data_IF_786954852848
#
_entry.id   IF_786954852848
#
_cell.length_a   1.000
_cell.length_b   1.000
_cell.length_c   1.000
_cell.angle_alpha   90.00
_cell.angle_beta   90.00
_cell.angle_gamma   90.00
#
_symmetry.space_group_name_H-M   'P 1'
#
loop_
_entity.id
_entity.type
_entity.pdbx_description
1 polymer ?
#
# COMPACT_ATOMS: atom_id res chain seq x y z
N UNK A 1 -19.10 -25.26 12.35
CA UNK A 1 -18.07 -24.47 11.96
C UNK A 1 -16.96 -25.32 11.57
N UNK A 2 -16.84 -25.00 10.68
CA UNK A 2 -15.50 -26.40 9.88
C UNK A 2 -14.17 -25.79 10.77
N UNK A 3 -13.79 -27.07 11.36
CA UNK A 3 -12.02 -26.94 11.22
C UNK A 3 -11.42 -26.55 9.91
N UNK A 4 -10.67 -25.68 10.43
CA UNK A 4 -9.46 -24.98 9.12
C UNK A 4 -8.15 -25.97 9.72
N UNK A 5 -7.36 -26.47 8.67
CA UNK A 5 -6.46 -27.23 8.81
C UNK A 5 -5.00 -26.23 9.00
N UNK A 6 -4.22 -26.44 9.50
CA UNK A 6 -2.92 -26.28 9.92
C UNK A 6 -2.13 -26.34 8.97
N UNK A 7 -0.99 -25.32 8.39
CA UNK A 7 -0.61 -25.37 7.33
C UNK A 7 0.58 -26.34 7.40
N UNK A 8 0.92 -27.35 7.91
CA UNK A 8 1.90 -28.01 8.66
C UNK A 8 0.54 -29.54 7.97
N UNK A 9 -0.32 -29.57 8.05
CA UNK A 9 -1.39 -30.27 7.43
C UNK A 9 -1.53 -30.44 5.91
N UNK A 10 -1.71 -29.24 5.77
CA UNK A 10 -1.79 -28.59 4.31
C UNK A 10 -0.62 -29.06 3.42
N UNK A 11 0.73 -28.75 4.32
CA UNK A 11 2.13 -29.06 3.08
C UNK A 11 2.53 -30.74 3.32
N UNK A 12 2.39 -31.42 4.30
CA UNK A 12 2.05 -33.28 4.17
C UNK A 12 1.09 -33.45 2.82
N UNK A 13 0.07 -32.99 2.70
CA UNK A 13 -0.66 -33.34 1.63
C UNK A 13 -0.50 -32.71 0.37
N UNK A 14 0.01 -31.12 0.04
CA UNK A 14 0.07 -30.21 -0.91
C UNK A 14 2.07 -31.22 -1.52
N UNK A 15 3.20 -31.30 -0.67
CA UNK A 15 4.47 -31.89 -1.41
C UNK A 15 4.75 -33.06 -1.99
N UNK A 16 3.63 -33.36 -2.12
CA UNK A 16 3.73 -34.75 -3.60
C UNK A 16 3.42 -34.40 -4.94
N UNK A 17 2.74 -33.27 -5.01
CA UNK A 17 2.88 -32.37 -6.10
C UNK A 17 3.93 -31.48 -6.68
N UNK A 18 4.03 -31.25 -7.86
CA UNK A 18 4.97 -30.87 -8.50
C UNK A 18 4.70 -29.37 -8.55
N UNK A 19 3.19 -28.84 -8.66
CA UNK A 19 2.16 -27.57 -8.64
C UNK A 19 1.51 -27.17 -8.00
N UNK A 20 1.48 -26.53 -7.11
CA UNK A 20 0.56 -26.35 -5.92
C UNK A 20 -0.28 -24.75 -6.35
N UNK A 21 -1.29 -24.80 -6.50
CA UNK A 21 -2.49 -23.19 -7.22
C UNK A 21 -3.15 -23.14 -5.94
N UNK A 22 -2.94 -21.76 -5.33
CA UNK A 22 -4.12 -20.86 -4.37
C UNK A 22 -3.63 -19.81 -4.55
N UNK A 23 -5.51 -18.86 -4.37
CA UNK A 23 -5.82 -17.71 -4.13
C UNK A 23 -4.87 -16.85 -3.25
N UNK A 24 -4.27 -17.34 -2.37
CA UNK A 24 -4.03 -16.37 -1.12
C UNK A 24 -2.66 -16.62 -1.34
N UNK A 25 -1.95 -15.61 -1.72
CA UNK A 25 -0.49 -15.00 -1.87
C UNK A 25 0.16 -15.44 -0.42
N UNK A 26 -0.25 -15.32 1.09
CA UNK A 26 0.30 -15.50 1.88
C UNK A 26 0.14 -17.29 2.41
N UNK A 27 -0.60 -18.19 1.82
CA UNK A 27 -0.83 -19.18 1.92
C UNK A 27 0.29 -19.90 1.23
N UNK A 28 0.25 -19.16 -0.21
CA UNK A 28 1.63 -19.84 -1.66
C UNK A 28 3.05 -19.43 -0.64
N UNK A 29 3.13 -18.46 0.04
CA UNK A 29 4.11 -17.80 0.43
C UNK A 29 4.33 -19.21 1.68
N UNK A 30 3.47 -19.06 2.71
CA UNK A 30 3.74 -20.02 3.81
C UNK A 30 4.07 -21.50 3.09
N UNK A 31 3.43 -21.95 2.26
CA UNK A 31 3.72 -23.58 1.58
C UNK A 31 5.35 -23.30 1.03
N UNK A 32 5.07 -22.18 0.36
CA UNK A 32 7.02 -22.31 0.09
C UNK A 32 8.21 -21.66 0.72
N UNK A 33 7.87 -21.29 2.13
CA UNK A 33 8.50 -21.56 3.34
C UNK A 33 9.25 -22.90 3.70
N UNK A 34 8.65 -24.12 3.44
CA UNK A 34 8.51 -25.17 3.94
C UNK A 34 9.33 -25.73 3.23
N UNK A 35 9.55 -25.66 2.24
CA UNK A 35 10.20 -26.62 1.18
C UNK A 35 11.90 -26.58 1.83
N UNK A 36 12.02 -27.97 2.00
CA UNK A 36 13.45 -28.30 2.74
C UNK A 36 14.70 -28.76 1.42
N UNK A 37 13.75 -28.88 0.42
CA UNK A 37 14.96 -29.79 -0.70
C UNK A 37 15.36 -29.00 -1.82
N UNK A 38 16.04 -29.02 -2.47
CA UNK A 38 16.72 -27.84 -3.89
C UNK A 38 15.46 -28.32 -4.83
N UNK A 39 14.61 -27.69 -5.70
CA UNK A 39 13.87 -27.88 -6.45
C UNK A 39 14.11 -26.29 -7.46
N UNK A 40 13.74 -26.89 -8.54
CA UNK A 40 13.66 -25.60 -9.96
C UNK A 40 11.99 -24.66 -9.66
N UNK A 41 12.30 -23.13 -9.70
CA UNK A 41 11.11 -23.05 -8.99
C UNK A 41 10.23 -22.68 -7.69
N UNK A 42 9.15 -22.36 -7.58
CA UNK A 42 8.64 -22.73 -5.97
C UNK A 42 7.23 -23.93 -6.54
N UNK A 43 6.82 -24.50 -5.28
CA UNK A 43 5.58 -25.17 -5.35
C UNK A 43 4.29 -24.67 -5.40
N UNK A 44 3.96 -23.38 -4.97
CA UNK A 44 3.09 -22.84 -4.73
C UNK A 44 2.78 -21.45 -5.25
N UNK A 45 1.74 -21.54 -5.96
CA UNK A 45 1.91 -20.19 -7.27
C UNK A 45 0.05 -19.50 -7.22
N UNK A 46 -0.31 -18.22 -6.99
CA UNK A 46 -1.20 -17.14 -7.35
C UNK A 46 -1.51 -17.75 -8.70
N UNK A 47 -2.89 -17.72 -9.17
CA UNK A 47 -3.26 -17.32 -10.81
C UNK A 47 -2.58 -16.25 -11.57
N UNK A 48 -2.27 -15.32 -10.82
CA UNK A 48 -2.10 -14.45 -11.35
C UNK A 48 -0.63 -14.41 -11.15
N UNK A 49 0.36 -14.98 -10.49
CA UNK A 49 1.59 -15.25 -10.93
C UNK A 49 2.32 -16.20 -11.83
N UNK A 50 1.03 -17.33 -12.17
CA UNK A 50 1.55 -17.47 -13.69
C UNK A 50 0.89 -16.98 -14.49
N UNK A 51 -0.30 -16.42 -14.81
CA UNK A 51 -0.65 -15.24 -15.39
C UNK A 51 -0.09 -13.94 -15.86
N UNK A 52 1.44 -13.70 -14.74
CA UNK A 52 2.54 -13.01 -15.02
C UNK A 52 3.79 -13.65 -15.95
N UNK A 53 4.00 -15.07 -15.38
CA UNK A 53 4.93 -15.66 -15.93
C UNK A 53 4.73 -16.10 -17.65
N UNK A 54 3.45 -16.06 -18.12
CA UNK A 54 3.02 -17.20 -19.29
C UNK A 54 2.51 -15.14 -20.17
N UNK A 55 2.71 -14.52 -19.22
CA UNK A 55 2.07 -13.19 -20.40
C UNK A 55 2.48 -12.84 -21.51
N UNK A 56 3.87 -12.99 -21.92
CA UNK A 56 5.00 -13.22 -23.12
C UNK A 56 4.52 -14.20 -24.34
N UNK A 57 3.79 -15.66 -23.74
CA UNK A 57 3.35 -16.71 -24.13
C UNK A 57 2.09 -16.29 -24.92
N UNK A 58 0.84 -15.46 -23.59
CA UNK A 58 -0.40 -15.56 -24.52
C UNK A 58 -0.45 -14.42 -25.02
N UNK A 59 0.10 -13.34 -24.65
CA UNK A 59 -0.61 -11.85 -25.55
C UNK A 59 0.96 -11.86 -26.47
N UNK A 60 2.07 -12.00 -26.34
CA UNK A 60 2.91 -11.43 -27.05
C UNK A 60 3.73 -10.62 -26.52
N UNK A 61 3.93 -9.97 -25.43
CA UNK A 61 4.03 -8.61 -24.95
C UNK A 61 3.42 -8.68 -23.21
N UNK A 62 4.79 -7.75 -22.83
CA UNK A 62 4.02 -7.80 -20.87
C UNK A 62 2.76 -7.16 -20.75
N UNK A 63 2.21 -7.29 -19.88
CA UNK A 63 0.86 -6.68 -19.46
C UNK A 63 1.30 -5.18 -18.56
N UNK A 64 0.59 -4.22 -19.38
CA UNK A 64 0.68 -2.62 -19.31
C UNK A 64 0.47 -3.01 -17.55
N UNK A 65 1.33 -1.52 -16.68
CA UNK A 65 0.82 -1.30 -15.46
C UNK A 65 0.24 -0.54 -15.62
N UNK A 66 -0.58 -0.51 -14.35
CA UNK A 66 -1.94 0.51 -13.83
C UNK A 66 -1.74 1.86 -14.22
N UNK A 67 -0.59 1.98 -14.02
CA UNK A 67 -0.55 3.96 -14.41
C UNK A 67 -0.49 4.27 -15.77
N UNK A 68 0.10 3.12 -16.73
CA UNK A 68 0.06 3.07 -18.15
C UNK A 68 -1.01 3.05 -18.79
N UNK A 69 -1.92 1.90 -18.46
CA UNK A 69 -3.34 1.81 -18.62
C UNK A 69 -3.78 2.63 -18.39
N UNK A 70 -3.78 3.56 -17.38
CA UNK A 70 -4.85 5.15 -17.19
C UNK A 70 -4.38 5.98 -18.29
N UNK A 71 -2.65 5.98 -17.82
CA UNK A 71 -2.27 7.33 -19.11
C UNK A 71 -2.99 7.23 -20.34
N UNK A 72 -2.80 6.07 -20.95
CA UNK A 72 -3.61 5.32 -22.39
C UNK A 72 -4.67 5.58 -22.38
N UNK A 73 -5.65 5.35 -21.47
CA UNK A 73 -7.37 5.08 -21.31
C UNK A 73 -7.62 7.12 -21.51
N UNK A 74 -6.50 8.09 -20.65
CA UNK A 74 -6.79 9.33 -21.18
C UNK A 74 -6.12 10.00 -22.21
N UNK A 75 -5.16 9.27 -22.59
CA UNK A 75 -4.69 9.85 -24.41
C UNK A 75 -5.82 9.91 -25.31
N UNK A 76 -6.58 8.57 -25.18
CA UNK A 76 -8.05 8.21 -25.94
C UNK A 76 -8.97 8.98 -26.03
N UNK A 77 -9.29 9.56 -24.69
CA UNK A 77 -10.08 10.20 -23.50
C UNK A 77 -9.58 11.11 -22.98
N UNK A 78 -9.74 12.69 -23.97
CA UNK A 78 -9.13 13.95 -22.92
C UNK A 78 -10.01 14.47 -22.03
N UNK A 79 -11.38 13.99 -21.85
CA UNK A 79 -12.42 14.32 -21.32
C UNK A 79 -12.85 14.04 -19.80
N UNK A 80 -11.79 12.52 -19.11
CA UNK A 80 -11.73 12.14 -18.18
C UNK A 80 -10.23 12.35 -17.24
N UNK A 81 -10.86 12.71 -16.00
CA UNK A 81 -9.70 12.75 -15.14
C UNK A 81 -9.08 11.79 -14.58
N UNK A 82 -8.37 11.52 -13.93
CA UNK A 82 -7.38 10.52 -13.38
C UNK A 82 -7.92 9.72 -12.09
N UNK A 83 -8.96 10.34 -11.55
CA UNK A 83 -9.63 9.72 -10.39
C UNK A 83 -10.89 9.37 -11.21
N UNK A 84 -11.38 9.70 -11.75
CA UNK A 84 -12.55 8.81 -12.74
C UNK A 84 -12.06 7.42 -13.03
N UNK A 85 -11.11 7.58 -14.36
CA UNK A 85 -10.51 6.31 -14.59
C UNK A 85 -10.14 5.71 -13.94
N UNK A 86 -9.60 5.73 -12.85
CA UNK A 86 -9.32 4.72 -11.49
C UNK A 86 -9.99 3.88 -11.24
N UNK A 87 -11.46 4.89 -10.98
CA UNK A 87 -12.20 4.40 -10.19
C UNK A 87 -13.51 3.41 -11.18
N UNK A 88 -13.05 3.68 -12.36
CA UNK A 88 -14.38 2.98 -13.17
C UNK A 88 -13.36 1.67 -13.97
N UNK A 89 -12.02 1.97 -14.35
CA UNK A 89 -11.20 0.69 -14.11
C UNK A 89 -11.43 -0.87 -13.36
N UNK A 90 -11.11 0.09 -11.59
CA UNK A 90 -11.27 -0.82 -10.77
C UNK A 90 -12.63 -1.45 -10.50
N UNK A 91 -13.87 -0.89 -10.84
CA UNK A 91 -15.01 -1.45 -10.99
C UNK A 91 -14.95 -2.32 -11.87
N UNK A 92 -14.43 -1.91 -13.28
CA UNK A 92 -14.51 -3.11 -15.09
C UNK A 92 -13.81 -4.13 -14.13
N UNK A 93 -12.81 -4.55 -13.61
CA UNK A 93 -11.81 -5.17 -12.99
C UNK A 93 -12.95 -6.00 -12.24
N UNK A 94 -13.20 -5.82 -11.20
CA UNK A 94 -13.97 -6.39 -10.07
C UNK A 94 -15.09 -7.03 -11.05
N UNK A 95 -16.05 -6.49 -11.89
CA UNK A 95 -16.74 -7.11 -12.79
C UNK A 95 -16.33 -8.32 -13.71
N UNK A 96 -15.05 -7.93 -13.99
CA UNK A 96 -14.37 -8.94 -15.00
C UNK A 96 -13.78 -10.36 -13.82
N UNK A 97 -13.69 -10.31 -12.76
CA UNK A 97 -13.57 -11.51 -11.80
C UNK A 97 -14.98 -12.44 -11.82
N UNK A 98 -15.84 -11.61 -11.71
CA UNK A 98 -16.93 -13.00 -11.64
C UNK A 98 -17.95 -12.97 -12.49
N UNK A 99 -17.28 -12.43 -14.21
CA UNK A 99 -18.24 -12.26 -15.37
C UNK A 99 -17.59 -12.25 -16.58
N UNK A 100 -17.42 -13.03 -17.63
CA UNK A 100 -16.77 -12.43 -19.06
C UNK A 100 -17.54 -11.42 -19.83
N UNK A 101 -18.96 -11.13 -19.74
CA UNK A 101 -19.76 -10.48 -20.65
C UNK A 101 -19.63 -8.86 -19.29
N UNK A 102 -18.21 -8.16 -19.41
CA UNK A 102 -18.36 -6.83 -18.68
C UNK A 102 -19.33 -5.94 -18.85
N UNK A 103 -19.33 -5.61 -20.63
CA UNK A 103 -20.39 -4.70 -20.88
C UNK A 103 -21.60 -4.62 -20.50
N UNK A 104 -22.42 -5.58 -20.40
CA UNK A 104 -23.55 -5.77 -20.05
C UNK A 104 -23.84 -4.84 -18.34
N UNK A 105 -23.00 -5.10 -17.54
CA UNK A 105 -22.81 -4.67 -16.37
C UNK A 105 -22.42 -3.31 -16.55
N UNK A 106 -22.13 -2.80 -17.11
CA UNK A 106 -22.00 -1.40 -17.27
C UNK A 106 -22.83 0.00 -17.52
N UNK A 107 -23.41 0.49 -16.51
CA UNK A 107 -24.57 1.28 -16.27
C UNK A 107 -24.29 2.73 -16.86
N UNK A 108 -23.16 3.32 -16.54
CA UNK A 108 -22.26 4.52 -17.15
C UNK A 108 -21.85 4.53 -17.96
N UNK A 109 -22.51 5.53 -19.18
CA UNK A 109 -21.44 6.24 -20.72
C UNK A 109 -20.25 6.14 -20.52
N UNK A 110 -19.48 6.60 -19.41
CA UNK A 110 -18.04 6.83 -18.83
C UNK A 110 -17.66 5.38 -18.56
N UNK A 111 -18.20 4.53 -18.10
CA UNK A 111 -17.70 3.34 -17.86
C UNK A 111 -17.47 2.16 -19.14
N UNK A 112 -18.57 3.00 -19.80
CA UNK A 112 -18.43 1.82 -21.31
C UNK A 112 -17.09 2.77 -22.53
N UNK A 113 -17.29 3.81 -22.66
CA UNK A 113 -16.01 4.29 -23.13
C UNK A 113 -14.55 3.83 -22.68
N UNK A 114 -14.24 3.82 -21.09
CA UNK A 114 -13.25 3.24 -20.71
C UNK A 114 -12.77 2.07 -20.80
N UNK A 115 -14.12 1.17 -20.98
CA UNK A 115 -14.14 -0.57 -21.39
C UNK A 115 -13.91 -0.28 -23.06
N UNK A 116 -14.49 0.28 -23.58
CA UNK A 116 -13.64 0.24 -24.98
C UNK A 116 -12.33 0.62 -25.23
N UNK A 117 -11.94 1.26 -24.52
CA UNK A 117 -10.76 1.76 -24.62
C UNK A 117 -9.72 0.29 -23.69
N UNK A 118 -10.13 0.22 -22.89
CA UNK A 118 -9.10 -0.79 -21.55
C UNK A 118 -9.19 -2.33 -22.28
N UNK A 119 -10.47 -2.32 -23.07
CA UNK A 119 -10.64 -3.93 -23.94
C UNK A 119 -9.39 -4.82 -24.62
N UNK A 120 -8.89 -2.85 -25.53
CA UNK A 120 -7.75 -3.74 -26.38
C UNK A 120 -6.27 -3.31 -25.91
N UNK A 121 -6.11 -3.21 -24.47
CA UNK A 121 -5.07 -3.19 -23.69
C UNK A 121 -4.80 -4.03 -23.55
N UNK A 122 -2.95 -4.45 -23.41
CA UNK A 122 -2.35 -5.97 -22.70
C UNK A 122 -2.74 -5.51 -21.11
N UNK A 123 -3.90 -6.26 -20.70
CA UNK A 123 -3.69 -6.68 -19.18
C UNK A 123 -3.41 -7.28 -18.06
N UNK A 124 -3.18 -7.65 -17.21
CA UNK A 124 -3.41 -9.27 -16.90
C UNK A 124 -4.26 -9.89 -16.92
N UNK A 125 -5.35 -9.29 -16.59
CA UNK A 125 -6.88 -10.34 -16.73
C UNK A 125 -7.18 -10.69 -18.46
N UNK A 126 -6.68 -9.72 -19.57
CA UNK A 126 -6.28 -10.21 -20.50
C UNK A 126 -5.63 -11.79 -20.79
N UNK A 127 -4.82 -11.48 -20.55
CA UNK A 127 -3.20 -12.91 -20.10
C UNK A 127 -3.89 -13.93 -19.35
N UNK A 128 -4.90 -13.90 -18.78
CA UNK A 128 -5.60 -14.97 -17.96
C UNK A 128 -6.83 -15.55 -18.99
N UNK A 129 -7.24 -14.08 -19.28
CA UNK A 129 -8.02 -14.84 -20.31
C UNK A 129 -7.94 -15.46 -21.72
N UNK A 130 -7.06 -15.45 -21.84
CA UNK A 130 -6.39 -15.77 -23.73
C UNK A 130 -5.51 -16.83 -22.71
N UNK A 131 -5.43 -17.31 -21.52
CA UNK A 131 -4.66 -19.19 -21.68
C UNK A 131 -5.15 -19.96 -21.46
N UNK A 132 -4.84 -21.15 -22.67
CA UNK A 132 -5.24 -22.15 -22.60
C UNK A 132 -4.34 -23.07 -21.94
N UNK A 133 -4.82 -23.97 -21.02
CA UNK A 133 -4.07 -24.67 -19.71
C UNK A 133 -3.46 -25.87 -20.96
N UNK A 134 -3.75 -26.41 -22.35
CA UNK A 134 -3.46 -27.23 -22.96
C UNK A 134 -2.31 -26.88 -23.99
N UNK A 135 -2.51 -25.68 -24.10
CA UNK A 135 -1.44 -24.97 -24.78
C UNK A 135 0.05 -24.41 -24.41
N UNK A 136 0.08 -24.48 -22.82
CA UNK A 136 0.88 -23.32 -21.87
C UNK A 136 1.82 -24.69 -21.63
N UNK A 137 3.42 -25.03 -21.45
CA UNK A 137 4.13 -25.71 -21.09
C UNK A 137 4.41 -25.56 -19.56
N UNK A 138 3.86 -24.49 -18.39
CA UNK A 138 3.99 -24.52 -17.17
C UNK A 138 3.41 -25.68 -16.81
N UNK A 139 1.91 -26.12 -17.29
CA UNK A 139 1.67 -27.71 -16.15
C UNK A 139 1.97 -28.74 -16.94
N UNK A 140 2.40 -28.54 -18.23
CA UNK A 140 3.00 -30.08 -18.96
C UNK A 140 3.50 -30.63 -18.22
N UNK A 141 3.27 -32.36 -17.53
CA UNK A 141 3.46 -32.85 -17.16
C UNK A 141 3.97 -32.98 -16.21
N UNK A 142 3.27 -31.83 -15.18
CA UNK A 142 3.18 -31.85 -14.11
C UNK A 142 2.18 -32.51 -13.24
N UNK A 143 2.06 -32.98 -11.90
CA UNK A 143 1.00 -33.13 -10.80
C UNK A 143 0.37 -32.20 -10.25
N UNK A 144 -1.05 -31.40 -10.66
CA UNK A 144 -1.02 -29.76 -10.10
C UNK A 144 -2.38 -30.25 -9.01
N UNK A 145 -1.86 -29.56 -7.68
CA UNK A 145 -2.91 -29.34 -7.15
C UNK A 145 -3.72 -28.35 -6.70
N UNK A 146 -4.74 -28.02 -6.22
CA UNK A 146 -5.60 -26.91 -6.29
C UNK A 146 -6.13 -26.95 -4.78
N UNK A 147 -5.11 -25.52 -3.71
CA UNK A 147 -5.95 -25.58 -2.88
C UNK A 147 -7.04 -24.34 -2.59
N UNK A 148 -8.51 -25.27 -2.29
CA UNK A 148 -9.67 -24.32 -1.43
C UNK A 148 -10.34 -23.77 -3.36
N UNK A 149 -10.79 -24.52 -3.76
CA UNK A 149 -11.28 -24.23 -5.22
C UNK A 149 -12.53 -23.18 -5.16
N UNK A 150 -13.11 -23.30 -4.39
CA UNK A 150 -14.01 -22.14 -3.66
C UNK A 150 -14.24 -21.15 -3.84
N UNK A 151 -12.91 -20.54 -3.18
CA UNK A 151 -12.37 -18.89 -3.24
C UNK A 151 -11.87 -18.71 -4.74
N UNK A 152 -11.50 -19.58 -5.43
CA UNK A 152 -11.18 -19.07 -7.31
C UNK A 152 -12.41 -18.30 -7.73
N UNK A 153 -11.96 -17.07 -8.39
CA UNK A 153 -13.21 -16.27 -9.08
C UNK A 153 -13.20 -17.38 -10.46
N UNK A 154 -14.38 -16.69 -11.19
CA UNK A 154 -14.52 -17.30 -12.81
C UNK A 154 -12.78 -17.15 -13.21
N UNK A 155 -12.19 -15.99 -12.93
CA UNK A 155 -11.34 -15.51 -13.79
C UNK A 155 -9.83 -16.26 -13.57
N UNK A 156 -9.87 -16.39 -12.15
CA UNK A 156 -8.99 -17.46 -11.75
C UNK A 156 -8.98 -18.89 -12.15
N UNK A 157 -10.53 -19.45 -12.38
CA UNK A 157 -10.70 -20.61 -12.96
C UNK A 157 -9.89 -20.82 -14.49
N UNK A 158 -9.68 -20.08 -15.63
CA UNK A 158 -8.83 -20.27 -16.24
C UNK A 158 -7.52 -20.29 -16.13
N UNK A 159 -6.83 -20.67 -15.40
CA UNK A 159 -5.53 -20.93 -14.67
C UNK A 159 -5.35 -22.24 -14.83
N UNK A 160 -6.72 -22.81 -14.44
CA UNK A 160 -6.65 -24.49 -13.81
C UNK A 160 -6.39 -25.29 -15.11
N UNK A 161 -5.59 -26.23 -14.84
CA UNK A 161 -5.68 -27.38 -15.81
C UNK A 161 -6.74 -28.30 -15.91
N UNK A 162 -6.93 -29.21 -16.40
CA UNK A 162 -8.03 -29.85 -16.71
C UNK A 162 -8.03 -31.43 -15.71
N UNK A 163 -6.43 -31.71 -15.56
CA UNK A 163 -6.68 -33.10 -14.41
C UNK A 163 -5.49 -31.93 -12.75
N UNK A 164 -5.94 -31.96 -12.18
CA UNK A 164 -6.12 -31.36 -10.62
C UNK A 164 -6.83 -32.41 -9.61
N UNK A 165 -5.53 -32.37 -8.87
CA UNK A 165 -6.20 -32.65 -7.44
C UNK A 165 -6.35 -31.48 -6.44
N UNK A 166 -7.81 -31.87 -6.03
CA UNK A 166 -8.52 -30.78 -4.98
C UNK A 166 -8.19 -31.08 -3.67
N UNK A 167 -7.52 -29.92 -2.57
CA UNK A 167 -7.03 -30.34 -1.42
C UNK A 167 -8.14 -28.81 -0.44
N UNK A 168 -9.26 -29.54 0.38
CA UNK A 168 -10.06 -28.68 1.18
C UNK A 168 -8.61 -28.23 2.45
N UNK A 169 -8.95 -27.07 2.17
CA UNK A 169 -8.63 -25.87 3.32
C UNK A 169 -9.08 -26.58 4.91
N UNK A 170 -10.49 -27.05 4.90
CA UNK A 170 -11.32 -27.65 6.03
C UNK A 170 -11.01 -29.03 6.23
N UNK A 171 -11.09 -29.37 7.43
CA UNK A 171 -11.40 -31.21 8.17
C UNK A 171 -12.30 -30.68 8.25
N UNK A 172 -13.02 -32.64 8.90
CA UNK A 172 -14.40 -33.15 8.99
C UNK A 172 -14.58 -32.64 10.58
N UNK A 173 -15.40 -31.95 10.74
CA UNK A 173 -15.41 -31.83 12.70
C UNK A 173 -16.07 -30.14 12.54
N UNK A 174 -16.65 -30.09 13.64
CA UNK A 174 -17.37 -28.83 14.17
C UNK A 174 -16.13 -28.02 14.93
N UNK A 175 -15.83 -27.19 14.77
CA UNK A 175 -14.92 -26.26 15.45
C UNK A 175 -16.28 -25.30 16.55
N UNK A 176 -15.41 -25.36 18.15
CA UNK A 176 -16.53 -25.10 18.81
C UNK A 176 -15.65 -24.28 19.60
N UNK A 177 -16.62 -22.93 19.93
CA UNK A 177 -15.11 -21.65 20.42
C UNK A 177 -15.21 -22.31 22.05
N UNK A 178 -14.07 -22.37 22.79
CA UNK A 178 -13.49 -23.22 24.32
C UNK A 178 -14.12 -22.30 24.69
N UNK A 179 -13.43 -20.95 25.02
CA UNK A 179 -13.92 -19.82 26.04
C UNK A 179 -14.43 -18.55 25.10
N UNK A 180 -15.14 -18.08 26.06
CA UNK A 180 -15.74 -17.07 25.62
C UNK A 180 -15.25 -15.51 26.69
N UNK A 181 -14.76 -15.10 26.76
CA UNK A 181 -14.26 -14.22 27.63
C UNK A 181 -15.14 -12.64 27.86
N UNK A 182 -15.98 -12.64 28.88
CA UNK A 182 -17.06 -10.77 28.94
C UNK A 182 -16.03 -10.44 29.81
N UNK A 183 -15.52 -8.53 29.23
CA UNK A 183 -14.82 -7.82 29.79
C UNK A 183 -15.53 -6.61 29.40
N UNK A 184 -15.42 -5.81 30.21
CA UNK A 184 -16.07 -4.12 30.29
C UNK A 184 -14.96 -3.54 29.75
N UNK A 185 -14.07 -3.27 29.51
CA UNK A 185 -13.13 -1.92 29.32
C UNK A 185 -11.94 -2.77 28.14
N UNK A 186 -11.84 -1.96 27.52
CA UNK A 186 -10.96 -1.79 25.96
C UNK A 186 -9.08 -2.19 26.74
N UNK A 187 -8.98 -1.52 27.54
CA UNK A 187 -7.99 -1.69 28.29
C UNK A 187 -7.59 -2.80 28.79
N UNK A 188 -8.42 -3.27 29.54
CA UNK A 188 -8.53 -4.63 30.23
C UNK A 188 -8.50 -5.95 29.31
N UNK A 189 -9.18 -5.62 28.07
CA UNK A 189 -9.40 -6.37 26.81
C UNK A 189 -7.92 -6.47 26.84
N UNK A 190 -7.45 -5.51 26.04
CA UNK A 190 -5.81 -5.32 25.67
C UNK A 190 -4.77 -6.01 26.49
N UNK A 191 -4.95 -5.93 27.75
CA UNK A 191 -4.25 -6.40 28.68
C UNK A 191 -3.84 -7.33 28.74
N UNK A 192 -5.34 -8.44 29.27
CA UNK A 192 -5.56 -9.93 28.74
C UNK A 192 -5.21 -10.39 27.54
N UNK A 193 -5.20 -10.17 26.36
CA UNK A 193 -4.68 -10.52 25.04
C UNK A 193 -3.41 -10.80 24.96
N UNK A 194 -2.63 -9.25 25.73
CA UNK A 194 -1.30 -9.53 25.84
C UNK A 194 -0.82 -10.85 27.00
N UNK A 195 -1.54 -11.05 27.97
CA UNK A 195 -0.99 -12.25 28.69
C UNK A 195 -1.33 -13.84 28.41
N UNK A 196 -2.41 -13.70 27.40
CA UNK A 196 -2.86 -14.66 26.72
C UNK A 196 -1.97 -15.18 25.78
N UNK A 197 -0.93 -14.13 24.97
CA UNK A 197 0.17 -14.29 23.92
C UNK A 197 1.27 -14.37 24.81
N UNK A 198 1.72 -14.03 25.93
CA UNK A 198 2.92 -14.45 26.73
C UNK A 198 2.48 -15.85 26.67
N UNK A 199 1.58 -16.46 27.38
CA UNK A 199 1.58 -17.90 27.87
C UNK A 199 1.78 -18.59 26.49
N UNK A 200 1.76 -18.31 25.36
CA UNK A 200 1.80 -18.67 23.86
C UNK A 200 2.81 -18.53 23.56
N UNK A 201 3.51 -19.29 22.20
CA UNK A 201 4.40 -18.45 21.04
C UNK A 201 3.85 -17.67 20.11
N UNK A 202 4.66 -16.36 20.14
CA UNK A 202 3.60 -15.10 19.17
C UNK A 202 3.11 -15.56 17.95
N UNK A 203 3.84 -16.40 17.17
CA UNK A 203 3.91 -17.03 15.64
C UNK A 203 2.46 -17.84 15.69
N UNK A 204 2.41 -18.39 16.87
CA UNK A 204 1.04 -19.08 16.72
C UNK A 204 -0.57 -18.42 17.06
N UNK A 205 0.11 -17.15 17.44
CA UNK A 205 -1.21 -16.18 18.19
C UNK A 205 -1.91 -14.80 16.64
N UNK A 206 -3.07 -14.84 16.59
CA UNK A 206 -3.83 -14.19 16.12
C UNK A 206 -4.61 -13.62 16.46
N UNK A 207 -4.87 -12.42 16.45
CA UNK A 207 -5.92 -11.19 16.28
C UNK A 207 -6.49 -10.51 15.95
N UNK A 208 -7.36 -11.14 15.83
CA UNK A 208 -8.42 -10.25 14.40
C UNK A 208 -9.42 -8.91 15.45
N UNK A 209 -9.22 -8.07 14.75
CA UNK A 209 -10.07 -6.77 15.43
C UNK A 209 -10.00 -5.83 13.95
N UNK A 210 -11.05 -4.56 14.30
CA UNK A 210 -11.31 -3.85 13.33
C UNK A 210 -10.00 -2.81 13.47
N UNK A 211 -8.93 -2.50 12.85
CA UNK A 211 -7.69 -1.75 12.74
C UNK A 211 -7.71 -0.29 12.89
N UNK A 212 -8.90 0.88 13.00
CA UNK A 212 -9.46 1.48 13.29
C UNK A 212 -10.37 1.70 14.27
N UNK A 213 -10.45 0.94 15.27
CA UNK A 213 -11.09 0.82 16.22
C UNK A 213 -10.03 1.52 17.50
N UNK A 214 -10.55 1.74 18.93
CA UNK A 214 -10.03 2.27 19.93
C UNK A 214 -9.22 1.10 20.30
N UNK A 215 -10.27 0.20 20.34
CA UNK A 215 -9.60 -1.33 21.13
C UNK A 215 -8.43 -1.75 20.12
N UNK A 216 -8.19 -1.59 18.80
CA UNK A 216 -7.02 -1.73 18.40
C UNK A 216 -5.54 -0.96 18.76
N UNK A 217 -5.56 -0.07 19.31
CA UNK A 217 -4.81 1.35 19.65
C UNK A 217 -4.63 0.29 20.83
N UNK A 218 -5.51 0.20 21.57
CA UNK A 218 -5.10 0.06 23.03
C UNK A 218 -4.49 -1.51 22.87
N UNK A 219 -4.82 -2.82 22.28
CA UNK A 219 -4.07 -3.88 22.01
C UNK A 219 -2.62 -3.43 21.80
N UNK A 220 -2.78 -2.75 20.32
CA UNK A 220 -1.00 -2.04 20.25
C UNK A 220 0.05 -2.32 20.94
N UNK A 221 -0.78 -0.64 21.95
CA UNK A 221 -0.30 0.05 23.00
C UNK A 221 0.10 -0.98 24.16
N UNK A 222 -0.77 -2.39 24.97
CA UNK A 222 -0.38 -3.38 25.38
C UNK A 222 0.60 -4.06 24.61
N UNK A 223 0.60 -4.73 23.58
CA UNK A 223 1.83 -5.63 23.08
C UNK A 223 3.20 -5.06 22.82
N UNK A 224 2.83 -3.36 22.57
CA UNK A 224 4.48 -2.80 22.58
C UNK A 224 5.30 -2.79 24.18
N UNK A 225 4.50 -2.26 25.13
CA UNK A 225 4.47 -2.31 26.85
C UNK A 225 5.32 -3.71 27.19
N UNK A 226 4.65 -4.93 26.37
CA UNK A 226 4.89 -6.10 26.83
C UNK A 226 5.84 -6.59 25.89
N UNK A 227 6.67 -5.66 25.15
CA UNK A 227 7.70 -6.52 24.01
C UNK A 227 7.56 -7.31 22.94
N UNK A 228 6.04 -7.62 22.89
CA UNK A 228 5.62 -8.58 21.98
C UNK A 228 5.53 -8.63 20.96
N UNK A 229 6.34 -9.16 19.81
CA UNK A 229 6.49 -9.06 18.67
C UNK A 229 5.80 -9.06 17.72
N UNK A 230 4.79 -7.91 16.60
CA UNK A 230 3.44 -8.49 16.10
C UNK A 230 4.00 -8.06 14.55
N UNK A 231 3.23 -8.20 13.88
CA UNK A 231 3.14 -7.98 12.57
C UNK A 231 2.17 -7.22 12.36
N UNK A 232 2.40 -5.45 12.10
CA UNK A 232 1.14 -4.63 12.14
C UNK A 232 1.28 -4.34 10.81
N UNK A 233 0.15 -3.96 9.63
CA UNK A 233 -0.40 -3.45 8.57
C UNK A 233 -0.21 -2.13 8.76
N UNK A 234 1.10 -1.29 9.60
CA UNK A 234 0.79 -0.01 9.95
C UNK A 234 0.50 0.36 8.55
N UNK A 235 -1.10 1.39 8.82
CA UNK A 235 -1.22 1.68 7.79
C UNK A 235 -0.35 3.53 7.57
N UNK A 236 -0.16 3.87 6.75
CA UNK A 236 0.51 5.46 6.54
C UNK A 236 -0.05 6.71 7.75
N UNK A 237 -1.27 6.72 8.10
CA UNK A 237 -1.49 7.40 8.95
C UNK A 237 -0.82 7.06 10.79
N UNK A 238 -0.30 5.77 10.78
CA UNK A 238 0.30 5.62 12.32
C UNK A 238 1.51 5.63 12.20
N UNK A 239 1.91 6.42 11.21
CA UNK A 239 3.45 7.24 11.32
C UNK A 239 3.07 8.43 11.61
N UNK A 240 3.15 8.99 12.97
CA UNK A 240 3.32 10.30 13.25
C UNK A 240 4.08 11.37 12.27
N UNK A 241 4.92 10.97 11.16
CA UNK A 241 5.45 11.98 10.64
C UNK A 241 4.88 12.35 9.66
N UNK A 242 4.12 10.93 8.92
CA UNK A 242 3.12 11.11 7.58
C UNK A 242 2.59 12.07 7.59
N UNK A 243 1.57 11.52 8.58
CA UNK A 243 0.14 12.11 9.82
C UNK A 243 0.61 13.92 9.48
N UNK A 244 1.59 14.00 10.06
CA UNK A 244 2.17 15.29 10.36
C UNK A 244 2.07 16.07 8.66
N UNK A 245 2.88 15.22 7.97
CA UNK A 245 2.78 15.77 7.23
C UNK A 245 1.47 16.02 5.95
N UNK A 246 0.76 15.05 5.74
CA UNK A 246 -0.41 15.50 5.23
C UNK A 246 -1.48 16.47 6.08
N UNK A 247 -1.04 16.72 7.24
CA UNK A 247 -1.90 17.43 7.52
C UNK A 247 -1.66 18.93 7.31
N UNK A 248 0.03 19.05 7.53
CA UNK A 248 0.71 20.16 6.43
C UNK A 248 0.24 20.57 5.55
N UNK A 249 0.12 19.79 4.24
CA UNK A 249 -0.28 19.87 2.96
C UNK A 249 -1.91 20.10 3.01
N UNK A 250 -2.74 19.64 3.92
CA UNK A 250 -4.05 20.34 3.76
C UNK A 250 -4.67 21.58 4.57
N UNK A 251 -3.94 21.51 5.39
CA UNK A 251 -3.94 23.13 5.81
C UNK A 251 -3.32 24.21 5.35
N UNK A 252 -1.61 23.75 4.78
CA UNK A 252 -1.33 24.52 3.03
C UNK A 252 -2.28 25.17 2.13
N UNK A 253 -3.08 23.57 1.64
CA UNK A 253 -4.54 24.08 0.48
C UNK A 253 -5.10 25.13 0.84
N UNK A 254 -5.75 25.05 2.30
CA UNK A 254 -6.55 25.88 2.51
C UNK A 254 -5.70 27.28 3.55
N UNK A 255 -4.98 27.41 3.03
CA UNK A 255 -4.00 28.24 3.69
C UNK A 255 -4.27 29.98 3.96
N UNK A 256 -5.36 30.16 3.36
CA UNK A 256 -6.45 31.33 3.40
C UNK A 256 -7.18 32.13 4.48
N UNK A 257 -7.73 30.32 4.84
CA UNK A 257 -9.09 30.54 5.75
C UNK A 257 -8.36 29.79 7.37
N UNK A 258 -7.07 29.18 6.84
CA UNK A 258 -6.28 28.89 8.06
C UNK A 258 -6.24 29.96 9.03
N UNK A 259 -6.21 29.33 10.50
CA UNK A 259 -6.08 30.41 11.80
C UNK A 259 -4.37 29.61 13.32
N UNK A 260 -4.17 30.70 13.24
CA UNK A 260 -2.80 30.04 14.43
C UNK A 260 -3.20 28.85 14.93
N UNK A 261 -3.73 28.63 15.34
CA UNK A 261 -4.59 27.53 16.14
C UNK A 261 -4.37 26.26 16.05
N UNK A 262 -4.42 26.40 14.78
CA UNK A 262 -4.86 25.19 13.33
C UNK A 262 -3.79 24.70 13.67
N UNK A 263 -2.56 25.55 13.32
CA UNK A 263 -1.40 25.06 12.94
C UNK A 263 0.10 25.23 14.02
N UNK A 264 -0.55 25.58 14.99
CA UNK A 264 0.34 25.85 16.75
C UNK A 264 0.66 24.55 16.80
N UNK A 265 0.46 23.33 16.88
CA UNK A 265 0.07 21.94 17.71
C UNK A 265 1.06 21.55 16.63
N UNK A 266 0.97 21.57 15.66
CA UNK A 266 1.62 21.19 13.93
C UNK A 266 2.99 21.85 14.08
N UNK A 267 3.25 23.19 14.29
CA UNK A 267 4.51 23.63 14.08
C UNK A 267 5.41 23.10 15.19
N UNK A 268 4.73 22.64 16.83
CA UNK A 268 5.08 22.86 17.27
C UNK A 268 6.24 21.15 17.28
N UNK A 269 5.27 20.24 17.01
CA UNK A 269 6.02 18.89 17.26
C UNK A 269 6.73 19.54 15.63
N UNK A 270 6.66 19.77 14.57
CA UNK A 270 7.76 20.09 13.81
C UNK A 270 9.21 20.75 14.07
N UNK A 271 9.08 21.89 14.94
CA UNK A 271 10.09 22.49 15.78
C UNK A 271 10.63 21.62 16.79
N UNK A 272 9.94 20.69 17.38
CA UNK A 272 10.65 20.01 18.45
C UNK A 272 11.58 21.03 19.46
N UNK A 273 10.71 21.60 20.49
CA UNK A 273 11.64 22.57 20.94
C UNK A 273 12.85 22.92 21.22
N UNK A 274 12.95 23.10 19.97
CA UNK A 274 14.14 23.72 19.43
C UNK A 274 14.62 24.76 20.54
N UNK A 275 14.98 25.13 21.43
CA UNK A 275 15.97 26.19 23.24
C UNK A 275 16.01 27.60 22.12
N UNK A 276 15.86 28.24 20.95
CA UNK A 276 16.19 28.88 20.37
C UNK A 276 15.15 29.96 20.20
N UNK A 277 15.52 31.31 21.70
CA UNK A 277 14.70 32.51 22.06
C UNK A 277 13.78 33.26 21.21
N UNK A 278 13.48 32.73 19.88
CA UNK A 278 12.37 33.44 18.98
C UNK A 278 10.96 33.45 19.70
N UNK A 279 10.04 34.34 19.47
CA UNK A 279 8.84 34.11 19.37
C UNK A 279 8.12 33.37 18.59
N UNK A 280 7.53 32.20 18.73
CA UNK A 280 6.98 31.19 18.22
C UNK A 280 5.37 31.82 18.21
N UNK A 281 4.94 30.61 17.79
CA UNK A 281 2.89 30.99 17.29
C UNK A 281 2.63 30.79 18.84
N UNK A 282 2.28 32.19 19.76
CA UNK A 282 1.70 32.13 20.92
C UNK A 282 0.24 31.89 20.72
N UNK A 283 -0.56 31.62 22.06
CA UNK A 283 -1.75 31.53 22.08
C UNK A 283 -2.65 32.63 22.25
N UNK A 284 -2.16 33.68 22.32
CA UNK A 284 -2.40 35.20 21.75
C UNK A 284 -2.62 35.20 20.81
N UNK A 285 -2.20 34.77 19.78
CA UNK A 285 -2.45 35.02 18.29
C UNK A 285 -3.34 33.48 17.14
N UNK A 286 -3.86 32.96 18.26
CA UNK A 286 -4.36 31.66 17.79
C UNK A 286 -5.80 32.42 16.96
N UNK A 287 -6.18 33.66 17.22
CA UNK A 287 -7.78 33.60 16.71
C UNK A 287 -7.29 34.82 14.96
N UNK A 288 -5.83 35.25 15.36
CA UNK A 288 -5.48 35.37 13.78
C UNK A 288 -5.12 34.49 12.66
N UNK A 289 -5.43 34.94 11.47
CA UNK A 289 -5.48 34.60 10.17
C UNK A 289 -3.80 34.11 9.63
N UNK A 290 -3.62 32.96 9.37
CA UNK A 290 -1.46 32.84 9.33
C UNK A 290 -1.38 33.27 8.23
N UNK A 291 -2.55 33.85 6.86
CA UNK A 291 -1.74 34.82 6.13
C UNK A 291 -1.83 35.87 6.18
N UNK A 292 -3.05 36.63 7.44
CA UNK A 292 -2.12 38.04 8.02
C UNK A 292 -1.24 38.51 8.37
N UNK A 293 -0.07 37.38 9.53
CA UNK A 293 0.92 37.49 9.96
C UNK A 293 1.67 38.18 9.13
N UNK A 294 2.21 39.14 9.65
CA UNK A 294 3.72 40.13 8.99
C UNK A 294 4.81 39.16 9.30
N UNK A 295 5.50 38.84 8.38
CA UNK A 295 6.35 38.05 7.76
C UNK A 295 7.92 38.84 8.53
N UNK A 296 7.71 40.06 8.27
CA UNK A 296 8.85 41.11 8.78
C UNK A 296 8.44 42.36 8.77
N UNK A 297 8.25 43.11 9.85
CA UNK A 297 8.82 44.24 10.52
C UNK A 297 8.88 44.52 11.73
N UNK A 298 10.04 44.41 12.52
CA UNK A 298 9.83 44.99 13.82
C UNK A 298 9.61 46.36 14.20
N UNK A 299 7.96 46.60 14.19
CA UNK A 299 7.35 48.12 14.50
C UNK A 299 6.34 48.28 13.98
N UNK A 300 5.22 46.91 13.67
CA UNK A 300 3.92 47.20 13.43
C UNK A 300 3.42 46.20 14.76
N UNK A 301 2.16 47.18 15.29
CA UNK A 301 1.45 46.56 16.57
C UNK A 301 0.33 45.40 16.10
N UNK A 302 0.93 44.17 15.86
CA UNK A 302 0.22 43.18 15.11
C UNK A 302 1.08 41.57 14.83
N UNK A 303 1.46 40.99 16.01
CA UNK A 303 1.32 39.35 15.53
C UNK A 303 2.72 38.99 14.80
N UNK A 304 4.02 39.86 15.22
CA UNK A 304 5.05 39.49 14.32
C UNK A 304 5.41 38.64 15.20
N UNK A 305 6.04 37.19 14.19
CA UNK A 305 6.51 36.03 14.04
C UNK A 305 8.18 36.23 13.94
N UNK A 306 8.80 36.41 15.40
CA UNK A 306 10.37 36.51 14.73
C UNK A 306 11.11 34.97 14.29
N UNK A 307 10.75 33.96 14.81
CA UNK A 307 11.28 32.62 14.43
C UNK A 307 11.78 32.41 13.18
N UNK A 308 12.85 32.59 12.86
CA UNK A 308 12.89 31.81 11.06
C UNK A 308 12.54 30.83 10.79
N UNK A 309 12.30 29.58 11.46
CA UNK A 309 12.01 28.63 10.98
C UNK A 309 10.25 28.84 10.55
N UNK A 310 9.72 29.02 11.73
CA UNK A 310 8.19 29.30 11.47
C UNK A 310 7.93 30.44 10.30
N UNK A 311 8.79 31.29 10.36
CA UNK A 311 8.76 32.30 8.84
C UNK A 311 8.58 30.65 7.16
N UNK A 312 10.10 30.19 7.57
CA UNK A 312 10.10 28.97 6.71
C UNK A 312 8.64 28.80 6.13
N UNK A 313 8.42 27.49 7.10
CA UNK A 313 6.93 26.98 6.71
C UNK A 313 5.83 27.65 6.54
N UNK A 314 6.02 29.14 6.93
CA UNK A 314 4.86 29.81 6.49
C UNK A 314 4.66 30.13 5.41
N UNK A 315 5.94 30.40 4.66
CA UNK A 315 6.22 30.66 3.45
C UNK A 315 5.98 29.34 2.33
N UNK A 316 5.95 28.37 2.66
CA UNK A 316 5.95 27.31 2.14
C UNK A 316 4.94 26.68 2.40
N UNK A 317 3.80 27.10 3.30
CA UNK A 317 2.38 26.39 3.25
C UNK A 317 1.90 27.94 2.21
N UNK A 318 2.21 28.99 2.09
CA UNK A 318 1.49 29.99 0.79
C UNK A 318 2.32 29.55 -0.49
N UNK A 319 3.39 29.33 -0.86
CA UNK A 319 3.47 28.65 -1.76
C UNK A 319 3.26 27.62 -2.30
N UNK A 320 2.54 26.40 -1.53
CA UNK A 320 2.37 24.76 -1.52
C UNK A 320 1.88 24.50 -3.32
N UNK A 321 0.90 25.27 -3.52
CA UNK A 321 0.57 25.28 -5.07
C UNK A 321 1.42 25.52 -6.03
N UNK A 322 2.66 25.80 -5.86
CA UNK A 322 3.98 26.03 -6.51
C UNK A 322 4.85 24.57 -6.42
N UNK A 323 4.46 23.61 -5.50
CA UNK A 323 5.70 22.54 -4.85
C UNK A 323 5.32 20.91 -5.64
N UNK A 324 6.19 20.76 -5.99
CA UNK A 324 5.85 19.09 -6.04
C UNK A 324 6.08 19.00 -4.22
N UNK A 325 5.39 17.45 -4.27
CA UNK A 325 5.25 16.83 -2.83
C UNK A 325 6.29 16.70 -2.37
N UNK A 326 7.42 16.07 -2.96
CA UNK A 326 9.13 16.04 -2.85
C UNK A 326 9.95 17.04 -1.99
N UNK A 327 9.56 18.23 -2.81
CA UNK A 327 9.48 19.84 -2.23
C UNK A 327 9.23 20.70 -1.27
N UNK A 328 7.93 20.47 -0.96
CA UNK A 328 7.47 20.73 0.02
C UNK A 328 7.76 20.21 0.78
N UNK A 329 7.82 18.10 1.14
CA UNK A 329 8.05 17.37 2.05
C UNK A 329 9.89 17.94 2.57
N UNK A 330 10.33 18.26 1.56
CA UNK A 330 11.75 18.91 1.82
C UNK A 330 11.93 19.98 2.45
N UNK A 331 11.46 20.98 2.31
CA UNK A 331 11.19 22.10 2.81
C UNK A 331 10.31 21.89 3.73
N UNK A 332 9.73 21.16 4.59
CA UNK A 332 9.26 20.90 5.98
C UNK A 332 10.09 20.63 6.77
N UNK A 333 10.13 19.53 6.43
CA UNK A 333 11.02 18.11 7.21
C UNK A 333 12.35 18.02 6.76
N UNK A 334 12.83 18.61 6.18
CA UNK A 334 14.60 17.92 5.91
C UNK A 334 15.81 19.57 6.25
N UNK A 335 16.04 19.18 7.91
CA UNK A 335 16.46 20.37 8.70
C UNK A 335 17.37 18.95 9.24
N UNK A 336 18.61 19.61 9.89
CA UNK A 336 19.67 18.84 10.38
C UNK A 336 19.08 18.28 11.76
N UNK A 337 18.60 18.97 12.44
CA UNK A 337 18.17 18.60 13.54
C UNK A 337 17.00 17.41 13.72
N UNK A 338 16.12 17.24 12.34
CA UNK A 338 15.04 15.94 12.28
C UNK A 338 15.72 14.60 12.07
N UNK A 339 17.18 15.16 11.23
CA UNK A 339 17.91 14.28 11.06
C UNK A 339 19.19 13.41 12.04
N UNK A 340 19.14 14.00 13.38
CA UNK A 340 19.60 13.97 14.39
C UNK A 340 19.02 12.85 14.98
N UNK A 341 17.80 13.14 15.19
CA UNK A 341 16.15 12.02 15.88
C UNK A 341 16.14 10.87 15.17
N UNK A 342 17.24 10.36 14.14
CA UNK A 342 16.87 8.96 13.49
C UNK A 342 15.37 9.45 13.03
N UNK A 343 14.85 9.78 12.38
CA UNK A 343 13.68 9.57 11.42
C UNK A 343 14.65 9.52 9.82
N UNK A 344 13.54 8.25 9.90
CA UNK A 344 13.95 7.36 8.69
C UNK A 344 12.96 7.97 7.23
N UNK A 345 13.57 8.95 6.76
CA UNK A 345 12.75 9.48 5.72
C UNK A 345 13.91 9.33 3.95
N UNK A 346 14.73 8.94 4.41
CA UNK A 346 15.69 8.50 3.26
C UNK A 346 15.05 6.70 3.06
N UNK A 347 14.11 6.31 3.25
CA UNK A 347 13.42 5.05 2.78
C UNK A 347 12.00 5.25 2.66
N UNK A 348 11.59 6.75 2.87
CA UNK A 348 10.44 7.27 1.96
C UNK A 348 10.64 8.02 0.78
N UNK A 349 11.64 8.37 0.55
CA UNK A 349 12.20 8.78 -0.80
C UNK A 349 12.35 7.50 -1.60
N UNK A 350 12.93 6.60 -0.79
CA UNK A 350 12.97 4.91 -2.35
C UNK A 350 11.55 4.25 -2.44
N UNK A 351 10.38 4.46 -1.35
CA UNK A 351 9.20 4.08 -1.69
C UNK A 351 8.74 4.51 -2.61
N UNK A 352 8.58 5.55 -2.90
CA UNK A 352 7.98 6.87 -3.58
C UNK A 352 8.56 7.15 -5.17
N UNK A 353 9.88 6.38 -5.25
CA UNK A 353 10.51 6.25 -6.59
C UNK A 353 10.47 7.31 -7.19
N UNK A 354 10.44 8.58 -6.54
CA UNK A 354 11.43 10.05 -6.73
C UNK A 354 12.75 9.86 -6.99
N UNK A 355 13.22 9.52 -8.12
CA UNK A 355 14.46 9.45 -8.78
C UNK A 355 14.15 11.14 -9.45
N UNK A 356 14.95 12.20 -8.86
CA UNK A 356 15.76 13.06 -9.52
C UNK A 356 16.04 12.70 -10.80
N UNK A 357 15.13 13.02 -12.22
CA UNK A 357 15.62 13.38 -13.72
C UNK A 357 15.54 14.56 -13.73
N UNK A 358 16.00 15.83 -13.35
CA UNK A 358 16.26 17.21 -14.47
C UNK A 358 16.68 16.88 -15.54
N UNK A 359 15.61 16.74 -17.05
CA UNK A 359 15.98 17.05 -18.12
C UNK A 359 16.82 18.25 -18.22
N UNK A 360 17.74 18.14 -19.13
CA UNK A 360 18.85 19.20 -19.07
C UNK A 360 18.53 20.10 -20.53
N UNK A 361 18.11 21.25 -20.60
CA UNK A 361 18.49 21.82 -22.02
C UNK A 361 19.13 21.47 -22.85
N UNK A 362 18.78 21.39 -24.16
CA UNK A 362 18.88 21.24 -25.27
C UNK A 362 20.31 22.30 -25.60
N UNK A 363 21.87 21.61 -25.49
CA UNK A 363 22.66 22.02 -26.52
C UNK A 363 23.96 21.31 -27.13
N UNK A 364 24.10 21.45 -28.45
CA UNK A 364 24.32 20.62 -29.69
C UNK A 364 26.19 20.07 -29.38
N UNK A 365 26.08 18.70 -30.23
CA UNK A 365 27.56 17.94 -30.10
C UNK A 365 28.53 17.24 -28.90
N UNK A 366 28.98 16.85 -29.05
CA UNK A 366 29.32 15.40 -30.02
C UNK A 366 28.95 14.49 -29.13
N UNK A 367 29.39 13.12 -29.54
CA UNK A 367 29.77 11.87 -29.16
C UNK A 367 31.02 11.35 -29.03
N UNK A 368 31.57 10.70 -27.87
CA UNK A 368 31.72 9.17 -28.52
C UNK A 368 31.83 8.41 -27.00
N UNK A 369 31.42 6.90 -27.80
CA UNK A 369 31.69 5.37 -27.24
C UNK A 369 32.18 4.87 -26.22
N UNK A 370 31.34 3.96 -25.82
CA UNK A 370 31.62 2.55 -24.86
C UNK A 370 32.30 2.55 -23.58
N UNK A 371 31.43 2.03 -22.49
CA UNK A 371 32.51 0.77 -22.36
C UNK A 371 31.38 0.03 -21.07
N UNK A 372 31.03 -1.41 -21.23
CA UNK A 372 30.74 -2.34 -20.26
C UNK A 372 31.49 -2.65 -19.05
N UNK A 373 31.07 -2.39 -17.96
CA UNK A 373 31.37 -3.96 -16.81
C UNK A 373 30.82 -4.15 -15.64
N UNK A 374 29.81 -4.86 -15.64
CA UNK A 374 29.32 -5.53 -14.41
C UNK A 374 30.30 -5.72 -13.31
N UNK A 375 30.19 -5.76 -12.22
CA UNK A 375 31.13 -6.86 -10.52
C UNK A 375 29.39 -6.73 -9.99
N UNK A 376 29.91 -8.52 -9.48
CA UNK A 376 29.83 -9.76 -8.64
C UNK A 376 29.16 -8.70 -7.10
#
# INVERSE_FOLDING_TARGET
MRIAKSIDELWEEAKGFDCVLTTDAALATALNGRIAEPRIGRLAYTPKQVAAMTEHQTIGRPAMSDLEIIAQIRKDNDDLDFRTVYSEMTAIREIRRHTADVAKYLHSDRARRVWESYRLLPTKEKSMEAYSCDDNYFFKGKKVAVIGLDFFNDLDKHMLSGDFEEIDLFKDGDYKIDKIYSIGNDRQIADCIADIIKGCRPTDAAVVLNPSGTLADAVRAALYRNRIPFKNDLSVKDLAQVRDYIQFVTLALDFRTVRVKDVRDLFTSLHGISGTGGRHLTPYMDNFLLSRLTLSDPGQPGADVSDPRTKALIETMRGIRGLTFGEALSKAFDTPELRRRGAPWRSFCTIWGCTMRRSPARSPRTSPTLSTTWRT
#
